data_IF_074209868754
#
_entry.id   IF_074209868754
#
_cell.length_a   1.000
_cell.length_b   1.000
_cell.length_c   1.000
_cell.angle_alpha   90.00
_cell.angle_beta   90.00
_cell.angle_gamma   90.00
#
_symmetry.space_group_name_H-M   'P 1'
#
loop_
_entity.id
_entity.type
_entity.pdbx_description
1 polymer ?
#
# COMPACT_ATOMS: atom_id res chain seq x y z
N UNK A 1 4.67 15.20 -18.29
CA UNK A 1 4.88 14.06 -17.62
C UNK A 1 5.00 13.84 -16.46
N UNK A 2 4.06 12.87 -15.56
CA UNK A 2 3.87 12.30 -14.43
C UNK A 2 4.86 10.95 -14.81
N UNK A 3 6.23 11.27 -15.09
CA UNK A 3 7.48 10.15 -15.45
C UNK A 3 7.89 9.84 -14.04
N UNK A 4 7.00 9.37 -13.42
CA UNK A 4 7.21 8.62 -11.79
C UNK A 4 7.75 7.23 -11.68
N UNK A 5 8.76 6.88 -11.05
CA UNK A 5 9.19 5.27 -11.21
C UNK A 5 7.74 4.72 -10.11
N UNK A 6 7.44 3.75 -10.55
CA UNK A 6 6.15 2.77 -9.78
C UNK A 6 6.85 2.13 -8.57
N UNK A 7 6.49 2.11 -7.36
CA UNK A 7 7.27 1.56 -6.16
C UNK A 7 5.96 1.28 -5.65
N UNK A 8 6.86 0.05 -5.27
CA UNK A 8 6.11 -0.91 -4.36
C UNK A 8 7.08 -1.06 -3.19
N UNK A 9 5.63 -1.04 -1.92
CA UNK A 9 5.79 -1.32 -0.29
C UNK A 9 5.74 -2.56 -0.01
N UNK A 10 6.87 -3.34 0.39
CA UNK A 10 6.41 -4.54 0.99
C UNK A 10 5.92 -4.51 2.86
N UNK A 11 5.33 -4.87 2.89
CA UNK A 11 4.83 -4.74 4.55
C UNK A 11 4.44 -5.48 5.25
N UNK A 12 5.09 -6.16 6.43
CA UNK A 12 4.72 -7.41 6.56
C UNK A 12 5.61 -6.79 8.50
N UNK A 13 4.91 -7.40 9.48
CA UNK A 13 5.28 -7.63 10.84
C UNK A 13 6.03 -8.77 10.62
N UNK A 14 6.29 -9.45 9.83
CA UNK A 14 7.20 -10.63 9.71
C UNK A 14 7.74 -11.17 8.72
N UNK A 15 8.73 -10.73 8.11
CA UNK A 15 9.34 -10.92 6.50
C UNK A 15 9.52 -12.26 6.20
N UNK A 16 9.31 -12.96 5.30
CA UNK A 16 9.07 -13.95 4.73
C UNK A 16 10.58 -14.29 3.75
N UNK A 17 11.82 -14.63 4.50
CA UNK A 17 12.82 -14.83 3.84
C UNK A 17 12.96 -15.21 2.11
N UNK A 18 11.96 -16.16 1.82
CA UNK A 18 11.71 -16.78 0.56
C UNK A 18 10.87 -16.02 -0.26
N UNK A 19 10.20 -14.92 -0.10
CA UNK A 19 9.52 -14.07 -0.65
C UNK A 19 10.02 -12.85 -0.78
N UNK A 20 10.85 -12.48 0.41
CA UNK A 20 11.78 -11.17 0.25
C UNK A 20 13.34 -11.56 -0.54
N UNK A 21 13.55 -12.39 -0.70
CA UNK A 21 14.48 -13.04 -1.87
C UNK A 21 13.95 -12.92 -3.55
N UNK A 22 12.46 -13.46 -3.60
CA UNK A 22 11.91 -13.16 -4.51
C UNK A 22 11.60 -11.70 -5.14
N UNK A 23 11.45 -11.24 -4.50
CA UNK A 23 10.95 -9.61 -4.67
C UNK A 23 12.41 -8.89 -5.05
N UNK A 24 13.47 -9.24 -4.42
CA UNK A 24 15.04 -8.78 -4.56
C UNK A 24 14.97 -8.86 -6.14
N UNK A 25 14.60 -10.16 -6.56
CA UNK A 25 14.90 -10.41 -7.88
C UNK A 25 14.51 -9.76 -8.62
N UNK A 26 12.78 -9.91 -8.62
CA UNK A 26 12.11 -8.97 -9.29
C UNK A 26 12.32 -7.62 -9.50
N UNK A 27 12.57 -6.42 -8.35
CA UNK A 27 12.87 -5.64 -8.53
C UNK A 27 14.35 -5.34 -9.71
N UNK A 28 15.16 -6.22 -9.43
CA UNK A 28 16.49 -6.14 -10.63
C UNK A 28 15.92 -6.40 -11.81
N UNK A 29 15.41 -7.35 -12.15
CA UNK A 29 14.11 -7.53 -13.13
C UNK A 29 13.15 -6.76 -14.01
N UNK A 30 12.48 -6.26 -13.40
CA UNK A 30 11.32 -5.37 -13.55
C UNK A 30 11.75 -3.76 -13.77
N UNK A 31 12.71 -3.23 -13.21
CA UNK A 31 13.25 -1.93 -12.63
C UNK A 31 11.81 -1.07 -11.99
N UNK A 32 11.45 -2.21 -10.95
CA UNK A 32 10.38 -1.75 -10.37
C UNK A 32 10.94 -1.35 -8.58
N UNK A 33 11.09 -0.35 -8.63
CA UNK A 33 11.39 0.33 -6.75
C UNK A 33 11.21 -0.53 -5.49
N UNK A 34 11.27 -1.40 -4.71
CA UNK A 34 10.76 -2.24 -3.54
C UNK A 34 11.07 -1.78 -2.39
N UNK A 35 10.24 -0.95 -1.41
CA UNK A 35 10.94 -0.61 -0.30
C UNK A 35 9.82 -2.21 0.69
N UNK A 36 10.63 -2.63 1.33
CA UNK A 36 10.46 -3.49 2.49
C UNK A 36 10.54 -2.69 3.99
N UNK A 37 9.15 -2.79 4.06
CA UNK A 37 8.92 -2.11 5.63
C UNK A 37 8.12 -3.08 6.63
N UNK A 38 9.01 -2.81 7.51
CA UNK A 38 9.10 -3.94 9.16
C UNK A 38 8.05 -3.20 9.59
N UNK A 39 6.66 -3.61 9.80
CA UNK A 39 5.61 -2.96 10.68
C UNK A 39 5.58 -3.13 12.47
N UNK A 40 6.16 -2.13 13.06
CA UNK A 40 6.37 -2.02 14.42
C UNK A 40 5.05 -2.82 15.00
N UNK A 41 5.22 -3.50 16.18
CA UNK A 41 3.95 -4.27 17.05
C UNK A 41 3.17 -2.50 17.96
N UNK A 42 3.99 -1.48 18.05
CA UNK A 42 3.31 -0.53 18.29
C UNK A 42 2.53 0.56 16.86
N UNK A 43 2.59 0.02 16.05
CA UNK A 43 2.06 0.55 14.39
C UNK A 43 0.23 0.54 15.32
N UNK A 44 -0.88 1.21 14.60
CA UNK A 44 -1.86 1.37 14.35
C UNK A 44 -2.14 1.99 12.80
N UNK A 45 -3.37 1.67 12.22
CA UNK A 45 -3.66 1.99 10.89
C UNK A 45 -3.79 3.39 10.85
N UNK A 46 -3.62 4.35 11.59
CA UNK A 46 -3.60 5.86 11.51
C UNK A 46 -1.96 6.37 11.31
N UNK A 47 -1.28 5.36 11.98
CA UNK A 47 0.60 5.85 12.05
C UNK A 47 1.07 5.18 10.42
N UNK A 48 0.53 4.03 10.14
CA UNK A 48 0.51 3.31 8.92
C UNK A 48 0.26 4.22 7.45
N UNK A 49 -1.11 4.82 8.00
CA UNK A 49 -1.36 5.98 7.12
C UNK A 49 -0.16 7.30 6.46
N UNK A 50 0.13 7.63 7.59
CA UNK A 50 1.07 8.48 8.14
C UNK A 50 2.52 7.73 7.60
N UNK A 51 3.07 6.94 7.54
CA UNK A 51 4.34 6.38 6.91
C UNK A 51 4.74 6.98 5.48
N UNK A 52 5.77 7.51 5.18
CA UNK A 52 6.23 7.90 3.92
C UNK A 52 6.52 6.69 3.06
N UNK A 53 6.96 5.30 3.18
CA UNK A 53 6.53 4.45 2.37
C UNK A 53 5.63 4.02 1.66
N UNK A 54 4.09 4.07 2.74
CA UNK A 54 3.27 4.26 2.37
C UNK A 54 2.69 5.15 1.32
N UNK A 55 3.10 6.06 1.87
CA UNK A 55 2.52 7.23 1.31
C UNK A 55 2.77 7.70 -0.15
N UNK A 56 4.04 7.37 -0.50
CA UNK A 56 4.62 7.70 -1.61
C UNK A 56 4.84 6.53 -2.64
N UNK A 57 4.12 5.33 -2.30
CA UNK A 57 4.35 4.09 -3.21
C UNK A 57 2.97 4.05 -3.31
N UNK A 58 3.15 3.19 -5.12
CA UNK A 58 1.88 3.49 -6.24
C UNK A 58 1.50 2.20 -6.07
N UNK A 59 2.14 0.82 -5.59
CA UNK A 59 1.66 -0.42 -4.94
C UNK A 59 1.76 -0.85 -3.81
N UNK A 60 1.35 -1.19 -2.98
CA UNK A 60 1.40 -2.14 -1.66
C UNK A 60 1.24 -3.02 -1.90
N UNK A 61 1.92 -4.13 -0.94
CA UNK A 61 1.90 -5.38 -0.77
C UNK A 61 1.80 -5.46 0.90
N UNK A 62 0.68 -6.17 1.08
CA UNK A 62 0.41 -6.00 2.49
C UNK A 62 0.32 -7.85 3.21
N UNK A 63 0.86 -8.15 4.31
CA UNK A 63 0.12 -9.60 5.12
C UNK A 63 -1.35 -9.57 5.44
N UNK A 64 -1.44 -10.55 5.55
CA UNK A 64 -3.09 -10.43 6.27
C UNK A 64 -3.25 -10.01 7.28
N UNK A 65 -2.14 -10.71 8.00
CA UNK A 65 -2.63 -10.63 9.51
C UNK A 65 -1.81 -9.69 10.27
N UNK A 66 -1.32 -8.62 9.34
CA UNK A 66 -0.58 -7.74 10.41
C UNK A 66 -1.02 -6.64 11.18
N UNK A 67 -2.18 -7.24 11.49
CA UNK A 67 -2.72 -6.51 13.49
C UNK A 67 -3.14 -8.31 13.94
N UNK A 68 -3.20 -8.89 13.79
CA UNK A 68 -3.78 -9.97 14.57
C UNK A 68 -3.13 -10.26 15.79
N UNK A 69 -3.62 -9.99 16.87
CA UNK A 69 -3.20 -9.49 18.18
C UNK A 69 -3.56 -8.20 18.97
N UNK A 70 -3.77 -7.79 18.67
CA UNK A 70 -4.09 -6.24 19.17
C UNK A 70 -5.35 -6.16 19.43
N UNK A 71 -5.52 -5.46 20.40
CA UNK A 71 -7.02 -5.46 20.76
C UNK A 71 -7.58 -4.13 19.63
N UNK A 72 -8.43 -4.88 19.36
CA UNK A 72 -9.37 -4.16 17.32
C UNK A 72 -8.53 -4.42 16.31
N UNK A 73 -7.71 -5.25 16.23
CA UNK A 73 -6.74 -5.79 14.94
C UNK A 73 -8.06 -5.25 13.77
N UNK A 74 -7.32 -4.97 12.76
CA UNK A 74 -7.53 -5.06 11.33
C UNK A 74 -7.20 -6.49 10.44
N UNK A 75 -8.06 -6.65 9.86
CA UNK A 75 -7.44 -7.81 9.01
C UNK A 75 -6.78 -7.10 7.75
N UNK A 76 -5.67 -7.58 6.85
CA UNK A 76 -5.40 -7.38 5.73
C UNK A 76 -6.01 -6.81 4.38
N UNK A 77 -7.20 -7.02 4.94
CA UNK A 77 -8.29 -7.21 3.86
C UNK A 77 -9.21 -5.99 4.13
N UNK A 78 -9.04 -5.97 5.48
CA UNK A 78 -9.88 -4.47 6.40
C UNK A 78 -9.10 -2.96 6.18
N UNK A 79 -7.80 -3.22 6.17
CA UNK A 79 -6.85 -2.30 6.01
C UNK A 79 -6.56 -2.15 4.13
N UNK A 80 -6.53 -2.75 3.87
CA UNK A 80 -6.80 -2.54 2.19
C UNK A 80 -8.23 -1.95 2.02
N UNK A 81 -9.43 -1.68 2.51
CA UNK A 81 -10.21 -1.18 2.57
C UNK A 81 -10.10 0.38 2.67
N UNK A 82 -9.86 0.57 3.49
CA UNK A 82 -8.97 2.06 4.52
C UNK A 82 -8.10 2.59 4.01
N UNK A 83 -6.87 1.96 2.90
CA UNK A 83 -5.41 2.24 2.35
C UNK A 83 -6.22 3.14 0.68
N UNK A 84 -8.03 1.95 0.39
CA UNK A 84 -8.36 2.44 -0.83
C UNK A 84 -8.74 3.84 -0.93
N UNK A 85 -9.98 3.09 0.64
CA UNK A 85 -10.38 5.32 0.75
C UNK A 85 -9.73 6.55 1.07
N UNK A 86 -8.46 6.21 1.71
CA UNK A 86 -7.72 6.88 1.54
C UNK A 86 -6.44 7.69 0.39
N UNK A 87 -6.55 6.31 -0.29
CA UNK A 87 -5.40 6.24 -1.37
C UNK A 87 -5.85 5.88 -2.53
N UNK A 88 -7.22 6.26 -3.38
CA UNK A 88 -8.04 5.74 -4.62
C UNK A 88 -6.74 5.89 -5.75
N UNK A 89 -6.15 6.05 -5.86
CA UNK A 89 -5.25 5.71 -6.90
C UNK A 89 -4.00 4.63 -6.68
N UNK A 90 -3.95 4.08 -5.62
CA UNK A 90 -2.64 2.90 -5.15
C UNK A 90 -3.50 1.53 -5.54
N UNK A 91 -2.50 0.95 -5.83
CA UNK A 91 -2.65 -0.64 -6.33
C UNK A 91 -2.36 -1.24 -4.72
N UNK A 92 -3.70 -1.86 -4.38
CA UNK A 92 -2.82 -2.70 -2.85
C UNK A 92 -3.32 -4.37 -3.66
N UNK A 93 -2.15 -5.43 -2.95
CA UNK A 93 -2.37 -6.51 -2.87
C UNK A 93 -2.36 -7.36 -1.41
N UNK A 94 -2.82 -8.22 -1.25
CA UNK A 94 -2.89 -8.88 0.16
C UNK A 94 -2.29 -10.10 -0.06
N UNK A 95 -1.27 -10.92 0.56
CA UNK A 95 -0.58 -11.87 0.79
C UNK A 95 -1.60 -12.76 1.93
N UNK A 96 -2.63 -13.63 1.77
CA UNK A 96 -3.28 -13.99 2.61
C UNK A 96 -2.86 -15.68 2.98
N UNK A 97 -2.73 -16.26 4.43
CA UNK A 97 -2.65 -17.32 5.31
C UNK A 97 -3.58 -18.55 4.76
N UNK A 98 -4.97 -17.44 4.90
CA UNK A 98 -6.53 -18.44 4.23
C UNK A 98 -6.71 -18.42 3.44
N UNK A 99 -7.22 -19.45 2.70
CA UNK A 99 -7.64 -20.02 1.91
C UNK A 99 -7.29 -20.01 0.51
N UNK A 100 -7.04 -22.00 -0.04
CA UNK A 100 -6.85 -22.50 -1.20
C UNK A 100 -8.16 -22.05 -2.48
N UNK A 101 -9.06 -21.08 -2.01
CA UNK A 101 -10.55 -20.67 -3.06
C UNK A 101 -10.42 -18.85 -2.74
N UNK A 102 -9.43 -18.58 -2.12
CA UNK A 102 -9.71 -17.37 -1.75
C UNK A 102 -9.12 -16.18 -3.15
N UNK A 103 -8.17 -16.81 -3.95
CA UNK A 103 -7.60 -16.32 -4.93
C UNK A 103 -8.38 -15.17 -5.78
N UNK A 104 -8.43 -13.98 -5.89
CA UNK A 104 -8.91 -12.78 -6.81
C UNK A 104 -8.43 -12.00 -6.95
N UNK A 105 -8.44 -11.03 -7.69
CA UNK A 105 -7.08 -10.30 -8.19
C UNK A 105 -6.62 -9.10 -7.46
N UNK A 106 -6.50 -9.51 -6.18
CA UNK A 106 -6.07 -8.68 -5.21
C UNK A 106 -5.46 -9.66 -3.70
N UNK A 107 -6.03 -10.63 -3.99
CA UNK A 107 -5.48 -11.71 -2.68
C UNK A 107 -4.79 -12.81 -3.28
N UNK A 108 -3.74 -13.24 -2.56
CA UNK A 108 -2.59 -13.83 -3.13
C UNK A 108 -2.51 -14.86 -2.24
N UNK A 109 -2.31 -16.24 -2.10
CA UNK A 109 -2.16 -17.53 -1.12
C UNK A 109 -0.17 -16.93 -0.93
N UNK A 110 -0.23 -16.71 0.28
CA UNK A 110 1.37 -17.38 0.38
C UNK A 110 2.00 -18.96 0.27
N UNK A 111 3.39 -18.61 0.29
CA UNK A 111 3.68 -19.78 0.08
C UNK A 111 3.83 -20.98 0.64
N UNK A 112 4.39 -22.12 0.75
CA UNK A 112 4.05 -22.93 2.29
C UNK A 112 5.00 -23.69 2.00
N UNK A 113 6.32 -23.83 2.03
CA UNK A 113 7.59 -24.76 1.87
C UNK A 113 6.85 -26.15 2.33
N UNK A 114 7.20 -27.32 1.40
CA UNK A 114 7.01 -28.80 2.28
C UNK A 114 8.46 -28.85 2.91
N UNK A 115 8.07 -29.83 4.38
CA UNK A 115 8.80 -29.96 5.71
C UNK A 115 9.67 -30.90 4.79
N UNK A 116 11.28 -30.63 4.52
CA UNK A 116 12.32 -31.93 4.04
C UNK A 116 13.10 -31.63 3.51
N UNK A 117 12.61 -30.40 2.56
CA UNK A 117 13.14 -30.07 1.26
C UNK A 117 14.43 -29.07 1.92
N UNK A 118 15.59 -28.95 1.04
CA UNK A 118 16.39 -27.82 1.46
C UNK A 118 16.16 -26.65 1.04
N UNK A 119 16.86 -25.29 1.58
CA UNK A 119 16.78 -23.96 0.81
C UNK A 119 16.75 -23.81 -0.69
N UNK A 120 17.62 -24.05 -1.18
CA UNK A 120 17.50 -24.13 -2.80
C UNK A 120 16.26 -24.88 -3.23
N UNK A 121 15.81 -25.79 -3.02
CA UNK A 121 14.94 -26.61 -3.48
C UNK A 121 13.22 -25.36 -2.88
N UNK A 122 13.38 -25.00 -2.10
CA UNK A 122 12.26 -24.25 -1.51
C UNK A 122 11.99 -22.65 -2.14
N UNK A 123 13.37 -22.21 -2.26
CA UNK A 123 13.26 -20.49 -2.95
C UNK A 123 13.26 -20.93 -4.81
N UNK A 124 13.49 -22.06 -5.37
CA UNK A 124 13.24 -22.42 -6.05
C UNK A 124 11.48 -22.44 -6.75
N UNK A 125 11.05 -23.45 -5.85
CA UNK A 125 9.71 -23.61 -5.53
C UNK A 125 8.81 -22.85 -5.15
N UNK A 126 9.84 -21.98 -4.34
CA UNK A 126 8.78 -20.01 -3.79
C UNK A 126 8.48 -19.17 -4.73
N UNK A 127 9.83 -19.47 -5.71
CA UNK A 127 9.85 -18.77 -7.05
C UNK A 127 8.77 -18.90 -8.03
N UNK A 128 8.98 -20.08 -8.74
CA UNK A 128 7.91 -20.82 -9.74
C UNK A 128 6.31 -20.49 -8.91
N UNK A 129 6.32 -20.57 -8.15
CA UNK A 129 4.72 -20.21 -7.13
C UNK A 129 4.36 -19.39 -7.55
N UNK A 130 5.22 -18.18 -6.77
CA UNK A 130 5.49 -16.16 -7.36
C UNK A 130 4.85 -15.72 -8.43
N UNK A 131 5.86 -16.09 -9.12
CA UNK A 131 6.52 -15.94 -10.97
C UNK A 131 4.50 -16.29 -10.96
N UNK A 132 4.04 -17.44 -10.97
CA UNK A 132 2.96 -17.84 -11.34
C UNK A 132 1.23 -16.82 -10.73
N UNK A 133 1.41 -16.25 -9.53
CA UNK A 133 0.68 -16.28 -9.01
C UNK A 133 0.70 -14.80 -8.25
N UNK A 134 1.18 -13.89 -7.99
CA UNK A 134 1.66 -13.00 -7.44
C UNK A 134 2.65 -12.04 -8.84
N UNK A 135 3.25 -12.16 -9.15
CA UNK A 135 4.28 -11.44 -10.56
C UNK A 135 2.96 -10.78 -11.63
N UNK A 136 1.98 -11.88 -12.09
CA UNK A 136 1.26 -11.00 -13.36
C UNK A 136 0.21 -10.15 -12.60
N UNK A 137 0.00 -9.96 -11.20
CA UNK A 137 -1.04 -9.28 -10.16
C UNK A 137 0.22 -7.68 -10.44
N UNK A 138 1.25 -7.89 -10.20
CA UNK A 138 2.45 -6.88 -9.85
C UNK A 138 2.47 -5.90 -11.40
N UNK A 139 2.36 -7.20 -12.31
CA UNK A 139 2.39 -6.23 -13.83
C UNK A 139 1.15 -5.66 -14.17
N UNK A 140 0.14 -5.96 -13.55
CA UNK A 140 -1.04 -6.00 -14.23
C UNK A 140 -1.16 -4.53 -13.12
N UNK A 141 -0.58 -4.62 -12.15
CA UNK A 141 -1.26 -2.98 -10.98
C UNK A 141 0.00 -1.98 -11.58
N UNK A 142 1.17 -2.34 -12.52
CA UNK A 142 2.12 -1.39 -12.91
C UNK A 142 1.12 -1.06 -14.68
N UNK A 143 0.72 -1.92 -15.21
CA UNK A 143 -0.05 -1.46 -16.50
C UNK A 143 -1.27 -0.33 -16.13
N UNK A 144 -1.73 -0.38 -15.67
CA UNK A 144 -3.15 -0.20 -14.79
C UNK A 144 -2.74 1.98 -14.20
N UNK A 145 -1.79 1.54 -13.51
CA UNK A 145 -1.04 2.71 -13.31
C UNK A 145 -0.23 3.48 -13.96
N UNK A 146 0.23 2.98 -14.99
CA UNK A 146 0.88 3.86 -16.34
C UNK A 146 -0.77 4.18 -17.15
N UNK A 147 -1.58 3.86 -17.43
CA UNK A 147 -2.74 3.78 -18.38
C UNK A 147 -3.40 5.08 -17.32
N UNK A 148 -3.27 5.15 -15.99
CA UNK A 148 -4.07 6.43 -15.38
C UNK A 148 -3.51 7.54 -15.56
N UNK A 149 -1.92 7.16 -15.16
CA UNK A 149 -1.11 8.78 -15.13
C UNK A 149 -1.41 9.23 -16.76
N UNK A 150 -1.53 8.59 -17.69
CA UNK A 150 -1.46 8.84 -19.32
C UNK A 150 -2.54 9.49 -19.87
N UNK A 151 -3.68 8.95 -18.68
CA UNK A 151 -5.09 9.81 -18.75
C UNK A 151 -5.52 10.90 -17.59
N UNK A 152 -4.67 10.81 -16.49
CA UNK A 152 -4.62 12.29 -16.01
C UNK A 152 -3.38 13.10 -16.74
N UNK A 153 -2.39 13.11 -16.82
CA UNK A 153 -1.59 13.95 -17.90
C UNK A 153 -2.59 14.78 -19.05
N UNK A 154 -3.31 14.02 -19.44
CA UNK A 154 -4.79 14.66 -20.80
C UNK A 154 -5.73 15.47 -20.20
N UNK A 155 -6.26 15.47 -18.66
CA UNK A 155 -6.96 16.20 -17.91
C UNK A 155 -6.74 17.77 -17.96
N UNK A 156 -5.32 18.09 -17.82
CA UNK A 156 -5.14 19.50 -17.82
C UNK A 156 -5.15 19.82 -19.22
N UNK A 157 -5.54 19.26 -20.45
CA UNK A 157 -6.16 19.77 -21.72
C UNK A 157 -8.15 19.41 -21.62
N UNK A 158 -8.48 18.93 -20.95
CA UNK A 158 -9.64 18.60 -20.56
C UNK A 158 -10.10 19.86 -19.95
N UNK A 159 -11.43 20.63 -20.01
CA UNK A 159 -12.03 21.71 -19.68
C UNK A 159 -12.09 21.48 -17.76
N UNK A 160 -11.03 20.44 -17.23
CA UNK A 160 -11.08 20.56 -15.66
C UNK A 160 -10.65 21.78 -14.91
N UNK A 161 -10.77 21.91 -14.45
CA UNK A 161 -10.38 23.05 -13.56
C UNK A 161 -8.98 22.83 -12.62
N UNK A 162 -7.91 24.06 -12.72
CA UNK A 162 -6.60 23.51 -12.60
C UNK A 162 -6.49 22.88 -10.89
N UNK A 163 -7.23 23.30 -9.73
CA UNK A 163 -7.59 23.01 -8.25
C UNK A 163 -7.52 21.66 -8.81
N UNK A 164 -8.54 21.14 -9.34
CA UNK A 164 -8.87 19.63 -9.14
C UNK A 164 -7.44 18.75 -9.63
N UNK A 165 -6.54 19.09 -10.92
CA UNK A 165 -5.44 18.62 -10.99
C UNK A 165 -4.68 18.60 -10.29
N UNK A 166 -4.67 20.10 -9.88
CA UNK A 166 -3.07 19.85 -8.44
C UNK A 166 -3.48 18.74 -7.26
N UNK A 167 -5.28 18.66 -7.12
CA UNK A 167 -5.41 17.96 -5.95
C UNK A 167 -5.15 16.16 -6.39
N UNK A 168 -5.41 16.50 -7.32
CA UNK A 168 -5.50 14.76 -8.42
C UNK A 168 -3.50 14.44 -8.17
N UNK A 169 -3.10 14.92 -8.71
CA UNK A 169 -1.21 15.29 -8.25
C UNK A 169 -0.85 15.06 -7.17
N UNK A 170 -1.47 15.64 -6.54
CA UNK A 170 -0.81 15.61 -5.31
C UNK A 170 -1.36 14.76 -4.44
N UNK A 171 -2.63 13.81 -4.45
CA UNK A 171 -2.96 12.68 -3.89
C UNK A 171 -1.78 11.50 -4.80
N UNK A 172 -1.49 11.11 -5.73
CA UNK A 172 -0.57 10.63 -6.46
C UNK A 172 0.86 11.19 -5.78
N UNK A 173 1.08 12.03 -5.44
CA UNK A 173 2.48 12.43 -5.07
C UNK A 173 2.07 11.44 -3.34
N UNK A 174 1.07 11.43 -2.36
CA UNK A 174 1.02 10.81 -1.47
C UNK A 174 0.66 12.40 -0.41
N UNK A 175 0.58 13.82 -0.94
CA UNK A 175 0.75 14.53 -0.85
C UNK A 175 -1.37 14.72 -0.23
N UNK A 176 -1.74 13.61 0.42
CA UNK A 176 -3.50 14.13 0.73
C UNK A 176 -3.31 15.03 1.89
N UNK A 177 -4.22 16.55 1.41
CA UNK A 177 -4.66 17.38 2.39
C UNK A 177 -5.49 16.42 3.43
N UNK A 178 -4.78 16.45 4.27
CA UNK A 178 -5.35 15.43 5.60
C UNK A 178 -7.01 16.03 5.52
N UNK A 179 -7.83 15.79 5.90
CA UNK A 179 -8.94 16.18 6.82
C UNK A 179 -8.68 16.40 7.72
N UNK A 180 -8.91 17.51 8.53
CA UNK A 180 -8.54 17.38 10.05
C UNK A 180 -9.24 16.23 10.89
N UNK A 181 -8.00 15.65 11.86
CA UNK A 181 -8.73 14.33 12.25
C UNK A 181 -9.56 14.97 13.69
N UNK A 182 -9.82 14.25 14.60
CA UNK A 182 -10.82 14.83 15.64
C UNK A 182 -10.12 15.38 16.76
N UNK A 183 -8.74 14.59 16.38
CA UNK A 183 -8.08 16.01 17.90
C UNK A 183 -7.67 17.01 17.44
N UNK A 184 -7.63 16.93 16.14
CA UNK A 184 -7.19 18.77 14.93
C UNK A 184 -8.73 19.12 15.63
N UNK A 185 -9.70 18.92 15.23
CA UNK A 185 -10.82 19.65 15.63
C UNK A 185 -11.12 20.50 16.98
N UNK A 186 -10.78 18.82 17.86
CA UNK A 186 -11.03 19.08 19.23
C UNK A 186 -9.93 20.19 19.27
N UNK A 187 -8.71 20.35 18.99
CA UNK A 187 -8.17 21.36 19.00
C UNK A 187 -8.31 22.99 18.86
N UNK A 188 -8.53 22.58 17.58
CA UNK A 188 -9.64 24.04 17.35
C UNK A 188 -11.04 24.87 17.73
N UNK A 189 -11.46 23.77 18.10
CA UNK A 189 -12.39 24.26 19.16
C UNK A 189 -12.19 24.47 20.03
N UNK A 190 -10.96 24.28 21.24
CA UNK A 190 -10.66 24.55 22.29
C UNK A 190 -9.38 25.65 22.18
N UNK A 191 -9.19 26.24 21.14
CA UNK A 191 -8.83 27.95 20.77
C UNK A 191 -9.91 28.47 20.54
N UNK A 192 -10.75 28.12 19.76
CA UNK A 192 -12.25 28.84 19.91
C UNK A 192 -12.44 29.58 21.25
N UNK A 193 -12.62 28.24 22.14
CA UNK A 193 -13.47 28.76 23.42
C UNK A 193 -12.50 29.95 24.28
N UNK A 194 -11.33 29.23 24.00
CA UNK A 194 -9.86 30.20 24.89
C UNK A 194 -10.36 31.38 24.13
N UNK A 195 -10.72 31.80 23.11
CA UNK A 195 -10.46 32.76 22.49
C UNK A 195 -12.16 33.89 23.07
N UNK A 196 -12.86 33.34 22.58
CA UNK A 196 -13.76 33.94 23.64
C UNK A 196 -14.34 34.02 24.71
N UNK A 197 -13.32 33.45 25.68
CA UNK A 197 -13.76 34.15 27.34
C UNK A 197 -11.94 34.94 27.36
N UNK A 198 -11.28 35.19 25.96
CA UNK A 198 -10.46 36.29 26.62
C UNK A 198 -10.88 37.83 25.65
N UNK A 199 -12.12 37.24 25.35
CA UNK A 199 -12.72 38.93 24.88
C UNK A 199 -13.74 38.85 25.62
N UNK A 200 -14.24 38.79 26.66
CA UNK A 200 -15.13 38.94 27.75
C UNK A 200 -14.53 39.62 28.71
#
# INVERSE_FOLDING_TARGET
MINKPIRLCYMDDNHDELLDSYLAEIETEKELEIEFYEVEKSSTYKTLLKAEEIRTSSIILTDSQLFEGKAGGLTGEQFREILKQEFGHKKILVLSQFNKNAETSTIIPKYRPQTGDDFEARSLASKEYYDRLLLPKIEKAIKELKESFEVIENLSQSGVDLATIERIEGNIEGNIENMPDKEDIDALIDIFKKTIENYD
#
